data_IF_055535698408
#
_entry.id   IF_055535698408
#
_cell.length_a   1.000
_cell.length_b   1.000
_cell.length_c   1.000
_cell.angle_alpha   90.00
_cell.angle_beta   90.00
_cell.angle_gamma   90.00
#
_symmetry.space_group_name_H-M   'P 1'
#
loop_
_entity.id
_entity.type
_entity.pdbx_description
1 polymer ?
#
# COMPACT_ATOMS: atom_id res chain seq x y z
N UNK A 1 -2.46 15.38 -6.26
CA UNK A 1 -2.76 13.98 -5.75
C UNK A 1 -3.23 13.89 -4.64
N UNK A 2 -2.14 13.88 -3.86
CA UNK A 2 -1.97 14.11 -2.21
C UNK A 2 -3.41 14.99 -1.43
N UNK A 3 -3.15 16.30 -2.29
CA UNK A 3 -4.67 17.35 -2.12
C UNK A 3 -5.70 16.45 -2.06
N UNK A 4 -6.26 16.21 -3.44
CA UNK A 4 -7.56 14.70 -3.36
C UNK A 4 -7.88 14.14 -2.66
N UNK A 5 -6.66 13.65 -2.50
CA UNK A 5 -7.00 12.14 -0.95
C UNK A 5 -7.14 12.71 0.01
N UNK A 6 -6.34 14.22 0.76
CA UNK A 6 -6.74 14.66 2.00
C UNK A 6 -8.26 15.75 1.92
N UNK A 7 -8.81 15.76 0.93
CA UNK A 7 -9.92 16.57 0.93
C UNK A 7 -11.16 15.16 0.92
N UNK A 8 -11.14 14.24 0.27
CA UNK A 8 -11.58 13.30 0.20
C UNK A 8 -11.65 12.76 1.91
N UNK A 9 -11.08 12.78 2.09
CA UNK A 9 -10.95 12.44 3.47
C UNK A 9 -11.63 13.09 4.46
N UNK A 10 -11.21 14.19 4.64
CA UNK A 10 -12.01 15.31 5.10
C UNK A 10 -13.38 15.54 4.80
N UNK A 11 -14.18 15.18 3.92
CA UNK A 11 -15.35 15.00 3.17
C UNK A 11 -15.54 14.13 3.86
N UNK A 12 -15.21 12.63 3.62
CA UNK A 12 -16.24 11.30 4.56
C UNK A 12 -16.02 11.32 5.90
N UNK A 13 -15.40 12.36 6.65
CA UNK A 13 -15.29 12.24 8.05
C UNK A 13 -16.09 13.26 8.62
N UNK A 14 -17.05 14.15 7.63
CA UNK A 14 -17.90 14.96 8.01
C UNK A 14 -19.33 13.72 8.71
N UNK A 15 -19.48 12.31 8.18
CA UNK A 15 -20.23 11.95 8.90
C UNK A 15 -19.78 10.79 10.02
N UNK A 16 -20.99 10.66 10.93
CA UNK A 16 -20.91 9.85 11.88
C UNK A 16 -20.05 8.25 11.74
N UNK A 17 -20.66 7.53 11.10
CA UNK A 17 -20.50 6.66 10.52
C UNK A 17 -19.33 6.71 8.86
N UNK A 18 -18.15 6.40 9.61
CA UNK A 18 -16.98 6.75 8.48
C UNK A 18 -16.38 5.27 8.62
N UNK A 19 -15.60 4.68 7.10
CA UNK A 19 -14.36 3.53 7.52
C UNK A 19 -13.53 4.43 6.21
N UNK A 20 -12.06 4.56 6.71
CA UNK A 20 -11.53 5.32 5.43
C UNK A 20 -10.42 4.54 5.87
N UNK A 21 -9.86 3.55 4.40
CA UNK A 21 -9.30 2.79 4.13
C UNK A 21 -7.42 3.68 3.28
N UNK A 22 -6.33 3.80 4.04
CA UNK A 22 -5.28 3.84 3.57
C UNK A 22 -4.79 2.57 3.11
N UNK A 23 -4.62 2.26 1.62
CA UNK A 23 -4.05 0.87 1.04
C UNK A 23 -2.94 1.19 0.05
N UNK A 24 -1.92 0.17 0.07
CA UNK A 24 -1.03 0.26 -0.81
C UNK A 24 -1.30 -1.10 -1.64
N UNK A 25 -2.17 -0.93 -2.74
CA UNK A 25 -2.28 -2.42 -3.34
C UNK A 25 -1.84 -1.58 -5.25
N UNK A 26 -1.54 -3.30 -5.62
CA UNK A 26 -1.35 -3.30 -7.12
C UNK A 26 -1.71 -4.30 -7.29
N UNK A 27 -1.76 -4.51 -9.25
CA UNK A 27 -2.18 -5.54 -10.17
C UNK A 27 -1.04 -6.89 -9.47
N UNK A 28 -1.96 -7.54 -10.14
CA UNK A 28 -0.77 -9.08 -10.36
C UNK A 28 -1.20 -9.37 -11.83
N UNK A 29 -0.36 -9.98 -12.33
CA UNK A 29 1.08 -9.76 -11.71
C UNK A 29 1.26 -8.39 -11.50
N UNK A 30 2.83 -8.34 -11.49
CA UNK A 30 3.61 -7.00 -11.33
C UNK A 30 3.72 -6.34 -12.55
N UNK A 31 3.39 -5.38 -13.37
CA UNK A 31 3.20 -4.82 -14.73
C UNK A 31 4.29 -4.26 -15.01
N UNK A 32 5.14 -3.46 -13.99
CA UNK A 32 6.30 -2.88 -14.26
C UNK A 32 7.75 -3.51 -14.76
N UNK A 33 8.73 -3.32 -15.47
CA UNK A 33 9.97 -4.09 -16.07
C UNK A 33 10.57 -3.72 -14.95
N UNK A 34 10.79 -2.94 -14.08
CA UNK A 34 12.00 -2.39 -13.15
C UNK A 34 11.07 -2.27 -11.69
N UNK A 35 11.71 -2.59 -10.69
CA UNK A 35 11.09 -2.26 -9.72
C UNK A 35 12.05 -1.61 -8.30
N UNK A 36 11.91 -1.05 -7.63
CA UNK A 36 13.49 -0.12 -6.52
C UNK A 36 13.64 -1.00 -5.51
N UNK A 37 14.73 -1.76 -5.24
CA UNK A 37 15.61 -2.33 -4.47
C UNK A 37 15.56 -1.82 -3.42
N UNK A 38 16.20 -0.54 -3.50
CA UNK A 38 15.90 0.36 -2.35
C UNK A 38 14.87 0.92 -1.12
N UNK A 39 13.65 0.86 -2.15
CA UNK A 39 12.44 1.64 -1.61
C UNK A 39 11.42 0.22 -0.79
N UNK A 40 11.49 0.27 0.81
CA UNK A 40 10.35 -0.50 1.11
C UNK A 40 8.95 -0.02 1.36
N UNK A 41 7.81 -0.82 1.14
CA UNK A 41 6.55 -0.53 1.27
C UNK A 41 5.74 -1.85 1.50
N UNK A 42 4.50 -1.54 2.26
CA UNK A 42 3.67 -2.76 2.37
C UNK A 42 2.80 -3.14 1.43
N UNK A 43 3.20 -3.51 0.03
CA UNK A 43 2.10 -3.42 -1.15
C UNK A 43 1.42 -5.09 -1.01
N UNK A 44 0.23 -5.06 -1.13
CA UNK A 44 -0.50 -6.34 -1.57
C UNK A 44 -1.11 -6.37 -2.91
N UNK A 45 -1.95 -7.19 -3.08
CA UNK A 45 -2.54 -7.76 -4.39
C UNK A 45 -4.00 -7.41 -4.18
N UNK A 46 -4.68 -6.98 -5.38
CA UNK A 46 -5.90 -6.67 -4.87
C UNK A 46 -6.66 -7.74 -4.48
N UNK A 47 -6.52 -8.80 -4.69
CA UNK A 47 -6.95 -10.42 -4.91
C UNK A 47 -6.93 -10.15 -2.92
N UNK A 48 -6.15 -10.11 -2.16
CA UNK A 48 -5.35 -10.09 -1.35
C UNK A 48 -6.13 -8.97 -0.07
N UNK A 49 -6.14 -7.66 -0.80
CA UNK A 49 -7.16 -6.58 -0.10
C UNK A 49 -8.49 -7.39 0.23
N UNK A 50 -8.67 -8.01 -0.94
CA UNK A 50 -10.84 -8.09 -1.24
C UNK A 50 -11.02 -8.78 0.02
N UNK A 51 -10.19 -10.33 0.44
CA UNK A 51 -10.04 -11.06 1.78
C UNK A 51 -9.81 -10.11 2.74
N UNK A 52 -8.94 -9.24 3.13
CA UNK A 52 -9.23 -8.06 4.23
C UNK A 52 -10.41 -6.97 4.39
N UNK A 53 -10.73 -6.82 3.49
CA UNK A 53 -12.17 -5.83 3.06
C UNK A 53 -12.76 -6.81 3.61
N UNK A 54 -13.26 -8.08 3.54
CA UNK A 54 -14.93 -8.87 3.85
C UNK A 54 -14.49 -8.55 5.73
N UNK A 55 -13.62 -8.73 5.81
CA UNK A 55 -13.40 -8.97 7.82
C UNK A 55 -13.52 -7.49 8.40
N UNK A 56 -12.81 -6.41 7.53
CA UNK A 56 -13.25 -5.16 8.30
C UNK A 56 -14.59 -4.18 7.91
N UNK A 57 -15.04 -4.71 7.04
CA UNK A 57 -16.00 -4.09 5.92
C UNK A 57 -17.15 -3.35 7.52
N UNK A 58 -17.41 -3.49 8.61
CA UNK A 58 -18.09 -3.00 9.37
C UNK A 58 -17.41 -1.93 10.83
N UNK A 59 -15.88 -2.45 10.14
CA UNK A 59 -15.25 -1.09 10.79
C UNK A 59 -15.59 0.45 11.26
N UNK A 60 -14.63 0.91 11.86
CA UNK A 60 -15.03 2.64 11.59
C UNK A 60 -14.06 2.92 12.09
N UNK A 61 -13.41 4.42 11.33
CA UNK A 61 -12.66 4.99 11.43
C UNK A 61 -11.29 4.96 10.28
N UNK A 62 -10.23 5.14 10.77
CA UNK A 62 -9.10 5.15 9.74
C UNK A 62 -8.04 3.78 10.04
N UNK A 63 -8.36 3.35 8.65
CA UNK A 63 -7.59 2.11 8.72
C UNK A 63 -6.66 1.95 7.72
N UNK A 64 -5.24 1.51 8.05
CA UNK A 64 -3.91 1.31 6.92
C UNK A 64 -4.01 -0.34 6.65
N UNK A 65 -4.23 -0.80 5.26
CA UNK A 65 -4.28 -1.88 4.57
C UNK A 65 -2.62 -2.32 3.73
N UNK A 66 -2.27 -3.09 4.18
CA UNK A 66 -0.74 -3.13 3.28
C UNK A 66 -0.66 -4.68 4.02
N UNK A 67 0.61 -4.87 3.24
CA UNK A 67 1.21 -6.92 3.46
C UNK A 67 2.50 -6.22 4.01
N UNK A 68 3.29 -7.64 4.71
CA UNK A 68 4.44 -7.16 5.36
C UNK A 68 5.82 -6.21 4.22
N UNK A 69 6.17 -5.56 5.48
CA UNK A 69 7.11 -4.47 4.73
C UNK A 69 8.00 -5.29 4.38
N UNK A 70 8.67 -5.04 2.50
CA UNK A 70 9.25 -5.62 2.11
C UNK A 70 9.81 -4.27 0.58
N UNK A 71 10.99 -4.68 0.33
CA UNK A 71 11.32 -4.02 -1.03
C UNK A 71 10.37 -3.63 -1.94
N UNK A 72 10.32 -2.93 -3.06
CA UNK A 72 9.36 -3.43 -3.50
C UNK A 72 9.68 -4.33 -4.62
N UNK A 73 11.01 -4.59 -5.08
CA UNK A 73 11.56 -5.43 -5.90
C UNK A 73 11.24 -6.86 -5.34
N UNK A 74 11.65 -7.65 -4.08
CA UNK A 74 11.20 -8.48 -3.49
C UNK A 74 9.86 -8.92 -3.65
N UNK A 75 8.86 -7.56 -3.64
CA UNK A 75 7.62 -7.56 -3.74
C UNK A 75 6.94 -8.77 -4.94
N UNK A 76 7.78 -7.54 -5.87
CA UNK A 76 7.40 -7.72 -7.34
C UNK A 76 8.03 -9.24 -8.33
N UNK A 77 9.21 -9.88 -8.00
CA UNK A 77 10.01 -10.82 -7.74
C UNK A 77 9.17 -12.19 -7.49
N UNK A 78 8.10 -11.98 -6.74
CA UNK A 78 7.61 -13.22 -6.21
C UNK A 78 7.12 -13.75 -7.05
N UNK A 79 6.13 -13.17 -7.76
CA UNK A 79 5.08 -12.92 -9.23
C UNK A 79 5.76 -12.88 -10.22
N UNK A 80 6.64 -11.93 -10.35
CA UNK A 80 7.50 -11.69 -11.66
C UNK A 80 8.38 -12.28 -12.02
N UNK A 81 9.14 -12.92 -12.26
CA UNK A 81 10.87 -13.29 -12.14
C UNK A 81 11.80 -12.67 -12.99
N UNK A 82 10.73 -12.03 -14.04
CA UNK A 82 11.77 -11.21 -15.54
C UNK A 82 11.37 -9.70 -14.99
N UNK A 83 11.19 -9.39 -13.92
CA UNK A 83 11.42 -7.95 -13.06
C UNK A 83 12.58 -7.36 -12.84
N UNK A 84 13.61 -6.79 -13.24
CA UNK A 84 14.72 -5.81 -12.68
C UNK A 84 14.91 -4.92 -11.89
N UNK A 85 16.02 -4.95 -11.35
CA UNK A 85 16.49 -4.30 -9.79
C UNK A 85 16.56 -2.58 -10.63
N UNK A 86 16.20 -1.44 -9.92
CA UNK A 86 16.68 -0.09 -9.66
C UNK A 86 16.76 0.53 -8.44
N UNK A 87 17.36 1.18 -8.97
CA UNK A 87 17.83 2.37 -7.17
C UNK A 87 16.98 3.60 -7.33
N UNK A 88 16.17 3.72 -6.34
CA UNK A 88 15.75 5.06 -5.92
C UNK A 88 16.80 6.26 -6.15
N UNK A 89 17.91 5.82 -4.83
CA UNK A 89 19.21 6.59 -4.51
C UNK A 89 19.92 7.29 -5.86
N UNK A 90 19.71 6.66 -7.01
CA UNK A 90 20.05 6.68 -8.06
C UNK A 90 19.38 7.77 -8.99
N UNK A 91 17.97 7.91 -8.82
CA UNK A 91 17.11 8.33 -9.64
C UNK A 91 16.72 10.20 -8.74
N UNK A 92 17.97 11.56 -9.51
CA UNK A 92 17.93 12.22 -9.15
C UNK A 92 16.68 13.56 -9.20
N UNK A 93 16.17 13.01 -10.11
CA UNK A 93 14.42 13.90 -10.29
C UNK A 93 13.22 13.38 -9.25
N UNK A 94 13.22 12.66 -8.32
CA UNK A 94 11.41 11.79 -7.98
C UNK A 94 12.11 12.06 -6.40
N UNK A 95 11.28 12.94 -5.75
CA UNK A 95 11.16 12.69 -4.57
C UNK A 95 10.35 11.78 -3.63
N UNK A 96 10.65 10.53 -3.85
CA UNK A 96 10.14 9.20 -2.94
C UNK A 96 11.08 9.10 -1.71
N UNK A 97 10.13 8.59 -0.81
CA UNK A 97 10.36 8.34 0.26
C UNK A 97 11.48 6.86 -0.08
N UNK A 98 12.53 6.84 0.57
CA UNK A 98 12.90 5.51 0.44
C UNK A 98 12.09 4.27 1.52
N UNK A 99 11.68 4.63 2.57
CA UNK A 99 9.95 3.98 3.53
C UNK A 99 9.50 4.25 3.32
N UNK A 100 8.39 3.86 2.20
CA UNK A 100 6.99 4.16 2.41
C UNK A 100 5.97 3.16 3.41
N UNK A 101 6.27 2.24 4.06
CA UNK A 101 5.75 1.69 4.80
C UNK A 101 4.47 2.37 5.71
N UNK A 102 3.49 1.47 5.96
CA UNK A 102 2.88 1.89 6.86
C UNK A 102 2.65 1.34 8.24
N UNK A 103 1.67 1.93 9.57
CA UNK A 103 1.79 1.07 10.64
C UNK A 103 0.36 0.20 10.65
N UNK A 104 0.81 -0.77 10.66
CA UNK A 104 -0.40 -2.04 10.26
C UNK A 104 -0.89 -2.42 11.50
N UNK A 105 -0.58 -2.10 12.78
CA UNK A 105 -1.01 -2.67 13.99
C UNK A 105 -2.35 -2.53 14.56
N UNK A 106 -2.94 -1.69 14.00
CA UNK A 106 -4.67 -1.70 14.26
C UNK A 106 -5.14 -2.74 13.41
N UNK A 107 -4.78 -2.81 12.10
CA UNK A 107 -5.32 -3.90 10.84
C UNK A 107 -4.70 -5.24 11.82
N UNK A 108 -3.65 -5.74 11.94
CA UNK A 108 -2.97 -7.23 12.68
C UNK A 108 -3.96 -7.51 13.82
N UNK A 109 -4.33 -6.26 14.33
CA UNK A 109 -5.55 -6.62 15.98
C UNK A 109 -7.06 -7.10 15.29
N UNK A 110 -7.45 -6.37 14.16
CA UNK A 110 -8.83 -6.33 13.73
C UNK A 110 -8.88 -7.83 13.04
N UNK A 111 -7.58 -8.74 12.19
CA UNK A 111 -7.66 -9.99 10.88
C UNK A 111 -7.31 -11.00 12.00
N UNK A 112 -6.65 -10.97 13.46
CA UNK A 112 -6.64 -12.23 14.02
C UNK A 112 -7.57 -13.42 13.67
#
# INVERSE_FOLDING_TARGET
YAWSKLGGESAVKMYKNYLILRVSMTEKPFLHKYAFADMKTNFIYHEDFIKIFKKIINEKGILNIGGPTKSVYDFAKKNNHKVKKKYLKKEKKVNIPINASMNLRKLKKLIR
#
